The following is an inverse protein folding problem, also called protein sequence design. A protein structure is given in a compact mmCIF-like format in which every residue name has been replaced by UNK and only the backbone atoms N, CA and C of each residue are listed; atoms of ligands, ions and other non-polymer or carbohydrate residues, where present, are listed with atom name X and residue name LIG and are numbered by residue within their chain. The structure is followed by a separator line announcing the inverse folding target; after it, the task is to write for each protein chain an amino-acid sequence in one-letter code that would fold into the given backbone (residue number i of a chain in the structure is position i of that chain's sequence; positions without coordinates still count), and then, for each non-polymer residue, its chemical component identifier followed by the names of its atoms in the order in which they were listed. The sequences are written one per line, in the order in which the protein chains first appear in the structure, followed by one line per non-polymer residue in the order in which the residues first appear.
data_IF_189555426632
#
_entry.id   IF_189555426632
#
_cell.length_a   1.000
_cell.length_b   1.000
_cell.length_c   1.000
_cell.angle_alpha   90.00
_cell.angle_beta   90.00
_cell.angle_gamma   90.00
#
_symmetry.space_group_name_H-M   'P 1'
#
loop_
_entity.id
_entity.type
_entity.pdbx_description
1 polymer ?
#
# COMPACT_ATOMS: atom_id res chain seq x y z
N UNK A 1 29.22 -35.04 39.08
CA UNK A 1 29.31 -33.46 38.78
C UNK A 1 29.70 -32.80 37.94
N UNK A 2 29.19 -32.70 36.71
CA UNK A 2 29.53 -32.40 35.04
C UNK A 2 29.28 -31.06 34.87
N UNK A 3 30.14 -30.37 34.85
CA UNK A 3 30.50 -28.71 34.25
C UNK A 3 29.57 -29.11 32.62
N UNK A 4 29.17 -27.66 32.34
CA UNK A 4 28.87 -28.00 30.84
C UNK A 4 29.78 -26.42 30.55
N UNK A 5 29.86 -27.35 28.92
CA UNK A 5 31.08 -26.78 28.35
C UNK A 5 31.25 -25.11 27.85
N UNK A 6 31.83 -24.30 27.80
CA UNK A 6 32.15 -23.11 27.78
C UNK A 6 31.92 -22.62 26.43
N UNK A 7 31.86 -23.48 25.54
CA UNK A 7 32.33 -23.24 23.88
C UNK A 7 31.59 -23.34 23.08
N UNK A 8 30.09 -23.59 23.18
CA UNK A 8 28.89 -23.28 22.51
C UNK A 8 28.40 -21.37 22.05
N UNK A 9 28.94 -20.69 23.00
CA UNK A 9 28.12 -19.09 23.78
C UNK A 9 29.25 -18.69 22.61
N UNK A 10 30.03 -18.94 21.77
CA UNK A 10 30.28 -17.85 21.11
C UNK A 10 30.25 -18.17 19.80
N UNK A 11 29.74 -19.62 19.42
CA UNK A 11 29.66 -19.54 17.78
C UNK A 11 28.18 -18.80 17.49
N UNK A 12 27.22 -19.00 18.47
CA UNK A 12 26.13 -18.06 18.78
C UNK A 12 26.37 -15.94 18.16
N UNK A 13 27.22 -16.14 18.87
CA UNK A 13 27.58 -14.80 18.80
C UNK A 13 28.54 -13.93 17.35
N UNK A 14 29.01 -15.43 16.78
CA UNK A 14 29.49 -15.00 14.88
C UNK A 14 28.00 -15.16 14.82
N UNK A 15 27.40 -16.13 14.52
CA UNK A 15 26.10 -16.45 13.68
C UNK A 15 25.15 -15.33 13.49
N UNK A 16 25.10 -14.42 14.44
CA UNK A 16 24.08 -13.20 14.84
C UNK A 16 25.01 -11.76 14.17
N UNK A 17 26.51 -11.98 13.87
CA UNK A 17 27.24 -11.09 13.66
C UNK A 17 26.99 -11.06 11.74
N UNK A 18 27.02 -12.16 11.35
CA UNK A 18 27.20 -12.47 9.73
C UNK A 18 25.78 -11.98 8.98
N UNK A 19 24.29 -12.45 9.86
CA UNK A 19 23.23 -12.17 9.16
C UNK A 19 22.91 -10.82 9.27
N UNK A 20 23.77 -9.86 9.57
CA UNK A 20 23.94 -8.39 9.25
C UNK A 20 24.71 -7.13 7.89
N UNK A 21 25.25 -8.80 7.48
CA UNK A 21 26.39 -8.16 6.26
C UNK A 21 25.70 -8.34 4.45
N UNK A 22 24.29 -9.05 4.85
CA UNK A 22 23.47 -8.55 3.54
C UNK A 22 22.96 -6.98 3.50
N UNK A 23 23.85 -6.44 3.08
CA UNK A 23 23.82 -5.16 2.75
C UNK A 23 23.34 -5.23 1.42
N UNK A 24 22.08 -5.57 0.80
CA UNK A 24 21.58 -5.75 -0.51
C UNK A 24 22.66 -4.28 -1.05
N UNK A 25 22.93 -4.51 -2.20
CA UNK A 25 23.35 -3.65 -2.93
C UNK A 25 22.73 -3.43 -3.72
N UNK A 26 21.59 -2.68 -2.95
CA UNK A 26 20.80 -2.08 -3.94
C UNK A 26 21.29 -1.46 -4.95
N UNK A 27 20.80 -1.71 -6.26
CA UNK A 27 21.40 -0.92 -7.54
C UNK A 27 21.11 0.40 -7.37
N UNK A 28 22.62 0.77 -7.11
CA UNK A 28 22.66 2.92 -7.13
C UNK A 28 21.91 3.28 -8.19
N UNK A 29 20.96 3.75 -7.03
CA UNK A 29 19.83 4.72 -8.24
C UNK A 29 20.28 5.05 -9.59
N UNK A 30 19.68 5.29 -10.22
CA UNK A 30 20.31 5.01 -11.97
C UNK A 30 20.25 6.69 -12.11
N UNK A 31 21.53 7.27 -12.26
CA UNK A 31 22.30 8.25 -12.55
C UNK A 31 21.28 8.64 -13.59
N UNK A 32 20.00 8.93 -14.02
CA UNK A 32 19.27 8.92 -15.48
C UNK A 32 19.33 10.37 -15.18
N UNK A 33 20.17 11.47 -15.62
CA UNK A 33 20.21 12.04 -17.17
C UNK A 33 18.63 13.03 -17.38
N UNK A 34 18.35 13.58 -16.63
CA UNK A 34 17.91 15.52 -17.14
C UNK A 34 17.40 15.65 -16.00
N UNK A 35 18.26 17.04 -15.87
CA UNK A 35 18.40 18.06 -14.90
C UNK A 35 17.33 18.67 -14.47
N UNK A 36 16.28 18.88 -15.18
CA UNK A 36 15.11 19.72 -15.60
C UNK A 36 13.49 19.63 -14.80
N UNK A 37 13.70 17.95 -14.35
CA UNK A 37 11.79 17.55 -14.19
C UNK A 37 12.21 17.01 -12.26
N UNK A 38 12.89 17.52 -11.76
CA UNK A 38 12.61 17.64 -10.24
C UNK A 38 11.88 18.35 -9.47
N UNK A 39 11.04 17.74 -8.86
CA UNK A 39 9.85 18.01 -8.38
C UNK A 39 9.99 18.59 -6.45
N UNK A 40 10.55 19.64 -6.12
CA UNK A 40 11.18 20.56 -5.06
C UNK A 40 10.26 19.72 -4.18
N UNK A 41 10.94 19.83 -2.54
CA UNK A 41 10.00 19.46 -1.34
C UNK A 41 9.32 20.61 -1.12
N UNK A 42 7.87 21.19 -0.76
CA UNK A 42 7.56 22.00 -0.52
C UNK A 42 7.93 22.35 1.25
N UNK A 43 8.02 23.41 1.07
CA UNK A 43 8.25 24.09 2.27
C UNK A 43 7.02 23.44 3.63
N UNK A 44 6.03 23.11 3.51
CA UNK A 44 4.67 22.27 4.50
C UNK A 44 4.71 21.19 3.22
N UNK A 45 5.07 20.13 3.00
CA UNK A 45 4.68 18.97 2.14
C UNK A 45 3.44 18.19 3.04
N UNK A 46 2.80 18.23 4.11
CA UNK A 46 2.10 18.05 4.61
C UNK A 46 0.67 18.95 4.32
N UNK A 47 0.73 20.08 3.92
CA UNK A 47 -0.60 20.65 3.06
C UNK A 47 -0.84 20.13 1.74
N UNK A 48 0.09 19.51 1.21
CA UNK A 48 0.24 19.29 -0.14
C UNK A 48 -1.32 18.39 -0.50
N UNK A 49 -2.33 18.64 -1.08
CA UNK A 49 -3.60 17.61 -1.48
C UNK A 49 -3.06 16.82 -2.35
N UNK A 50 -3.70 15.40 -2.27
CA UNK A 50 -3.06 14.26 -2.93
C UNK A 50 -3.71 14.69 -4.20
N UNK A 51 -4.70 15.32 -4.98
CA UNK A 51 -4.96 15.52 -6.07
C UNK A 51 -3.83 16.58 -6.68
N UNK A 52 -3.20 17.40 -5.79
CA UNK A 52 -1.81 18.52 -6.51
C UNK A 52 -0.76 17.49 -6.77
N UNK A 53 -0.50 16.10 -6.10
CA UNK A 53 0.47 15.11 -6.16
C UNK A 53 0.50 14.28 -7.72
N UNK A 54 -1.22 14.17 -7.49
CA UNK A 54 -1.51 13.21 -9.02
C UNK A 54 -1.14 14.49 -10.22
N UNK A 55 -1.30 15.21 -10.13
CA UNK A 55 -1.07 16.94 -10.62
C UNK A 55 0.12 16.46 -11.44
N UNK A 56 1.13 16.76 -10.73
CA UNK A 56 2.46 16.85 -10.14
C UNK A 56 3.50 15.85 -11.41
N UNK A 57 2.87 14.90 -11.06
CA UNK A 57 3.17 13.38 -11.86
C UNK A 57 2.67 13.06 -13.26
N UNK A 58 1.58 13.98 -13.37
CA UNK A 58 0.71 14.07 -14.83
C UNK A 58 -0.01 12.50 -15.06
N UNK A 59 -0.33 11.15 -13.52
CA UNK A 59 -0.90 10.53 -13.62
C UNK A 59 -2.14 10.65 -14.06
N UNK A 60 -2.92 9.69 -15.03
CA UNK A 60 -4.41 9.52 -14.88
C UNK A 60 -5.16 8.68 -13.48
N UNK A 61 -6.42 8.40 -13.69
CA UNK A 61 -6.95 8.51 -12.23
C UNK A 61 -6.42 6.39 -12.39
N UNK A 62 -6.19 5.71 -13.38
CA UNK A 62 -5.84 4.52 -12.84
C UNK A 62 -4.67 4.15 -12.84
N UNK A 63 -3.50 5.01 -12.80
CA UNK A 63 -2.11 4.78 -12.37
C UNK A 63 -1.96 5.35 -11.16
N UNK A 64 -2.51 6.54 -10.88
CA UNK A 64 -2.85 6.88 -9.62
C UNK A 64 -3.35 6.09 -8.70
N UNK A 65 -4.28 5.75 -8.76
CA UNK A 65 -4.42 4.21 -8.19
C UNK A 65 -3.57 3.02 -7.82
N UNK A 66 -2.98 2.20 -8.90
CA UNK A 66 -2.13 1.52 -8.82
C UNK A 66 -1.23 2.07 -8.12
N UNK A 67 -0.38 3.28 -7.72
CA UNK A 67 0.25 3.85 -7.58
C UNK A 67 0.20 3.62 -5.84
N UNK A 68 -1.26 4.40 -5.79
CA UNK A 68 -1.44 3.74 -3.96
C UNK A 68 -1.63 2.65 -3.45
N UNK A 69 -1.75 1.78 -4.39
CA UNK A 69 -2.05 0.12 -4.33
C UNK A 69 -0.57 -0.49 -4.00
N UNK A 70 0.51 0.00 -4.90
CA UNK A 70 1.72 -0.09 -4.32
C UNK A 70 2.42 -0.11 -3.35
N UNK A 71 2.17 1.62 -3.48
CA UNK A 71 2.64 2.26 -1.86
C UNK A 71 2.04 1.14 -0.72
N UNK A 72 0.47 0.87 -1.01
CA UNK A 72 0.13 -0.20 0.54
C UNK A 72 0.96 -0.94 0.58
N UNK A 73 1.27 -1.59 -0.90
CA UNK A 73 1.66 -3.65 -0.72
C UNK A 73 3.51 -3.13 -0.33
N UNK A 74 4.07 -2.10 -0.39
CA UNK A 74 5.81 -1.32 -0.26
C UNK A 74 5.30 -1.32 1.24
N UNK A 75 4.76 -0.63 1.98
CA UNK A 75 4.52 -0.42 3.58
C UNK A 75 4.53 -2.06 4.27
N UNK A 76 3.66 -2.88 3.84
CA UNK A 76 3.44 -4.36 3.99
C UNK A 76 4.49 -5.17 3.98
N UNK A 77 5.58 -5.34 2.89
CA UNK A 77 6.89 -5.64 2.45
C UNK A 77 7.99 -4.95 3.27
N UNK A 78 7.80 -3.63 3.44
CA UNK A 78 8.54 -3.07 4.48
C UNK A 78 8.62 -3.15 6.25
N UNK A 79 7.16 -3.66 6.03
CA UNK A 79 6.90 -4.19 7.50
C UNK A 79 6.65 -2.39 8.52
N UNK A 80 6.72 -1.62 7.91
CA UNK A 80 5.65 -0.43 8.75
C UNK A 80 4.75 -0.33 9.74
N UNK A 81 5.18 -0.04 10.96
CA UNK A 81 4.05 -0.18 12.28
C UNK A 81 3.19 0.40 11.62
N UNK A 82 1.81 0.12 12.06
CA UNK A 82 0.32 0.98 11.23
C UNK A 82 -0.09 1.22 12.65
N UNK A 83 0.67 1.39 13.82
CA UNK A 83 -0.27 1.84 14.77
C UNK A 83 0.89 2.67 15.61
N UNK A 84 2.53 3.27 15.39
CA UNK A 84 2.89 3.92 15.43
C UNK A 84 2.66 5.29 14.79
N UNK A 85 2.91 6.23 15.57
CA UNK A 85 3.45 7.75 14.61
C UNK A 85 4.51 7.71 13.32
N UNK A 86 3.70 8.09 12.88
CA UNK A 86 4.86 8.52 11.16
C UNK A 86 6.34 8.97 11.70
N UNK A 87 6.33 9.98 12.33
CA UNK A 87 7.86 10.73 13.20
C UNK A 87 8.72 9.27 13.96
N UNK A 88 8.04 8.40 14.17
CA UNK A 88 8.37 7.16 15.06
C UNK A 88 9.26 5.85 14.05
N UNK A 89 8.89 6.08 12.82
CA UNK A 89 8.95 5.08 11.77
C UNK A 89 10.68 5.04 11.56
N UNK A 90 10.89 3.48 11.44
CA UNK A 90 12.41 3.98 11.17
C UNK A 90 12.85 4.23 9.73
N UNK A 91 14.24 4.96 9.42
CA UNK A 91 14.38 5.43 8.35
C UNK A 91 15.04 5.18 7.44
N UNK A 92 14.90 3.77 7.83
CA UNK A 92 15.39 2.31 6.54
C UNK A 92 14.42 2.03 6.47
N UNK A 93 13.33 1.38 6.68
CA UNK A 93 12.01 1.03 6.14
C UNK A 93 11.15 2.00 5.68
N UNK A 94 11.07 3.24 5.40
CA UNK A 94 11.16 4.31 4.82
C UNK A 94 11.77 4.55 3.62
N UNK A 95 13.26 4.14 3.74
CA UNK A 95 13.90 3.99 2.77
C UNK A 95 13.79 3.24 1.44
N UNK A 96 13.11 1.58 2.57
CA UNK A 96 12.82 0.58 1.85
C UNK A 96 11.73 0.79 0.79
N UNK A 97 10.64 1.30 1.51
CA UNK A 97 9.44 1.32 0.85
C UNK A 97 9.64 2.38 -0.33
N UNK A 98 10.29 3.29 -0.32
CA UNK A 98 10.57 4.37 -1.62
C UNK A 98 11.29 3.43 -2.39
N UNK A 99 11.95 2.82 -2.65
CA UNK A 99 13.16 1.36 -3.27
C UNK A 99 11.66 0.91 -4.33
N UNK A 100 11.18 0.02 -3.26
CA UNK A 100 10.01 -0.94 -4.05
C UNK A 100 9.34 -0.12 -4.84
N UNK A 101 9.00 1.47 -4.42
CA UNK A 101 7.58 1.90 -5.54
C UNK A 101 8.50 2.43 -6.55
N UNK A 102 9.77 2.65 -6.42
CA UNK A 102 10.49 3.04 -7.56
C UNK A 102 10.73 2.38 -8.49
N UNK A 103 10.79 0.75 -8.44
CA UNK A 103 10.79 -0.54 -9.15
C UNK A 103 9.66 0.19 -10.00
N UNK A 104 8.15 0.24 -9.83
CA UNK A 104 7.42 -0.05 -10.26
C UNK A 104 6.88 1.48 -11.22
N UNK A 105 7.25 2.32 -10.10
CA UNK A 105 6.60 4.05 -11.04
C UNK A 105 8.31 4.51 -10.42
N UNK A 106 8.63 4.39 -11.42
CA UNK A 106 10.22 5.34 -11.58
C UNK A 106 10.01 6.69 -11.82
N UNK A 107 8.17 7.61 -12.65
CA UNK A 107 8.41 8.86 -12.33
C UNK A 107 8.56 9.44 -11.39
N UNK A 108 8.17 8.88 -9.94
CA UNK A 108 8.02 9.12 -8.60
C UNK A 108 9.65 9.69 -8.32
N UNK A 109 10.46 9.32 -8.78
CA UNK A 109 11.99 9.53 -8.42
C UNK A 109 12.02 10.85 -8.34
N UNK A 110 11.29 11.89 -9.40
CA UNK A 110 11.44 12.94 -9.09
C UNK A 110 10.80 13.98 -7.94
N UNK A 111 10.30 13.28 -6.99
CA UNK A 111 10.00 13.92 -5.87
C UNK A 111 11.70 13.80 -5.50
N UNK A 112 12.15 15.18 -4.42
CA UNK A 112 13.00 15.50 -3.84
C UNK A 112 13.06 14.38 -2.88
N UNK A 113 14.39 13.67 -2.39
CA UNK A 113 13.80 13.08 -1.09
C UNK A 113 13.13 12.32 -0.76
N UNK A 114 12.21 11.34 -2.21
CA UNK A 114 10.98 10.88 -2.06
C UNK A 114 9.70 11.16 -1.05
N UNK A 115 9.84 12.81 -1.16
CA UNK A 115 8.76 13.14 -0.40
C UNK A 115 7.13 13.50 -0.69
N UNK A 116 6.97 13.13 -1.88
CA UNK A 116 5.97 12.50 -2.30
C UNK A 116 5.14 10.75 -1.59
N UNK A 117 6.20 9.96 -2.08
CA UNK A 117 6.13 8.71 -1.50
C UNK A 117 5.50 8.50 -0.07
N UNK A 118 7.07 9.41 0.59
CA UNK A 118 6.37 9.46 2.58
C UNK A 118 4.34 10.36 2.72
N UNK A 119 4.62 11.17 1.73
CA UNK A 119 3.17 11.84 2.10
C UNK A 119 2.13 10.85 1.36
N UNK A 120 2.02 9.97 0.49
CA UNK A 120 1.16 8.96 0.36
C UNK A 120 1.34 7.60 1.21
N UNK A 121 1.98 7.14 1.58
CA UNK A 121 2.40 6.39 2.70
C UNK A 121 2.01 6.86 4.01
N UNK A 122 1.75 8.48 4.62
CA UNK A 122 1.83 8.88 5.95
C UNK A 122 -0.28 8.67 5.44
N UNK A 123 -0.64 9.19 4.13
CA UNK A 123 -2.20 9.17 3.94
C UNK A 123 -2.62 8.00 4.32
N UNK A 124 -1.91 6.74 3.94
CA UNK A 124 -2.27 5.17 3.77
C UNK A 124 -2.46 5.16 5.07
N UNK A 125 -1.70 4.95 6.28
CA UNK A 125 -1.29 5.10 7.28
C UNK A 125 -2.93 5.84 8.47
N UNK A 126 -3.09 6.75 8.18
CA UNK A 126 -4.14 7.46 8.95
C UNK A 126 -5.45 7.14 8.47
N UNK A 127 -5.23 6.57 7.12
CA UNK A 127 -6.57 5.95 6.75
C UNK A 127 -6.65 4.40 7.28
N UNK A 128 -5.81 4.04 7.65
CA UNK A 128 -5.78 2.62 8.29
C UNK A 128 -6.29 2.69 9.90
N UNK A 129 -5.78 3.93 10.07
CA UNK A 129 -5.86 3.91 11.96
C UNK A 129 -7.48 4.18 11.99
N UNK A 130 -8.10 5.08 10.79
CA UNK A 130 -9.40 5.62 10.94
C UNK A 130 -10.09 4.54 10.87
N UNK A 131 -10.04 3.44 10.09
CA UNK A 131 -10.91 2.53 10.01
C UNK A 131 -10.45 1.71 10.59
N UNK A 132 -9.45 1.09 11.67
CA UNK A 132 -9.50 0.66 12.70
C UNK A 132 -10.60 0.61 14.50
N UNK A 133 -10.22 2.37 13.75
CA UNK A 133 -10.73 2.78 15.12
C UNK A 133 -12.55 2.46 14.84
N UNK A 134 -12.53 2.63 13.64
CA UNK A 134 -14.42 2.72 13.47
C UNK A 134 -14.63 1.28 13.54
N UNK A 135 -13.71 0.01 13.49
CA UNK A 135 -14.43 -1.05 13.45
C UNK A 135 -14.34 -1.56 15.19
N UNK A 136 -13.46 -1.27 16.21
CA UNK A 136 -13.28 -1.21 17.48
C UNK A 136 -14.35 -0.18 18.32
N UNK A 137 -15.13 0.97 17.52
CA UNK A 137 -16.03 1.20 17.97
C UNK A 137 -17.62 1.37 16.97
N UNK A 138 -18.61 0.41 17.53
CA UNK A 138 -19.94 0.33 16.45
C UNK A 138 -20.52 1.58 16.97
N UNK A 139 -20.05 2.05 17.84
CA UNK A 139 -21.31 3.27 18.12
C UNK A 139 -20.85 4.56 17.14
N UNK A 140 -19.64 4.65 16.60
CA UNK A 140 -19.92 5.86 15.72
C UNK A 140 -20.53 5.69 14.26
N UNK A 141 -20.61 6.84 14.07
CA UNK A 141 -21.29 6.30 12.61
C UNK A 141 -21.28 5.44 11.29
N UNK A 142 -19.38 5.56 11.32
CA UNK A 142 -18.61 5.19 10.51
C UNK A 142 -18.59 3.13 10.85
N UNK A 143 -18.52 3.22 12.40
CA UNK A 143 -18.81 1.90 13.10
C UNK A 143 -20.38 1.42 12.44
N UNK A 144 -21.46 1.45 13.24
CA UNK A 144 -22.47 1.65 12.61
C UNK A 144 -22.78 1.03 10.85
N UNK A 145 -21.95 1.93 10.21
CA UNK A 145 -22.36 1.57 8.79
C UNK A 145 -21.43 0.72 8.07
N UNK A 146 -19.61 0.22 9.01
CA UNK A 146 -18.79 -0.99 8.36
C UNK A 146 -19.80 -2.36 9.15
N UNK A 147 -20.18 -2.25 10.53
CA UNK A 147 -21.38 -3.24 11.30
C UNK A 147 -22.29 -3.57 9.99
N UNK A 148 -22.83 -2.70 9.69
CA UNK A 148 -23.97 -2.81 8.81
C UNK A 148 -23.74 -3.51 7.38
N UNK A 149 -22.70 -3.16 6.76
CA UNK A 149 -21.82 -4.20 5.46
C UNK A 149 -21.80 -5.46 5.65
N UNK A 150 -21.14 -5.56 7.05
CA UNK A 150 -20.46 -7.05 7.39
C UNK A 150 -21.85 -7.92 7.33
N UNK A 151 -22.89 -7.15 8.20
CA UNK A 151 -23.98 -7.89 8.24
C UNK A 151 -24.84 -8.58 6.90
N UNK A 152 -24.82 -7.61 5.74
CA UNK A 152 -25.28 -8.08 3.97
C UNK A 152 -24.34 -8.45 3.54
N UNK A 153 -22.79 -8.88 4.00
CA UNK A 153 -22.28 -9.77 3.41
C UNK A 153 -22.12 -11.15 3.98
N UNK A 154 -22.60 -11.23 5.51
CA UNK A 154 -22.95 -12.58 6.14
C UNK A 154 -24.40 -13.22 5.83
N UNK A 155 -25.63 -12.39 5.52
CA UNK A 155 -26.80 -13.11 4.93
C UNK A 155 -26.49 -13.73 4.00
N UNK A 156 -26.85 -14.96 4.00
CA UNK A 156 -26.94 -16.13 3.05
C UNK A 156 -27.22 -15.32 1.87
N UNK A 157 -26.69 -15.45 0.16
CA UNK A 157 -26.95 -14.52 -0.54
C UNK A 157 -28.29 -15.17 -0.80
N UNK A 158 -29.89 -13.89 -0.80
CA UNK A 158 -31.46 -14.07 -1.21
C UNK A 158 -30.90 -14.75 -2.47
N UNK A 159 -31.14 -15.79 -2.72
CA UNK A 159 -31.01 -16.18 -4.40
C UNK A 159 -32.19 -15.79 -4.03
N UNK A 160 -32.47 -14.44 -4.86
CA UNK A 160 -34.13 -13.80 -5.69
C UNK A 160 -33.67 -14.56 -6.58
N UNK A 161 -34.62 -15.82 -7.17
CA UNK A 161 -34.77 -16.63 -7.99
C UNK A 161 -35.58 -15.41 -8.90
N UNK A 162 -35.02 -14.94 -9.71
CA UNK A 162 -35.58 -13.82 -10.84
C UNK A 162 -35.94 -14.81 -11.90
N UNK A 163 -37.26 -15.01 -12.08
CA UNK A 163 -37.98 -16.15 -12.35
C UNK A 163 -37.75 -15.66 -14.22
N UNK A 164 -36.53 -15.80 -14.89
CA UNK A 164 -36.16 -15.85 -16.36
C UNK A 164 -37.64 -15.72 -16.64
N UNK A 165 -38.09 -14.33 -17.40
CA UNK A 165 -38.93 -13.95 -17.91
C UNK A 165 -38.83 -15.16 -19.38
N UNK A 166 -39.65 -16.12 -19.47
CA UNK A 166 -39.55 -16.86 -20.76
C UNK A 166 -39.79 -16.15 -22.00
N UNK A 167 -38.62 -16.14 -23.18
CA UNK A 167 -38.63 -15.09 -24.02
C UNK A 167 -39.88 -15.76 -24.85
N UNK A 168 -41.06 -14.97 -25.59
CA UNK A 168 -41.71 -15.12 -26.41
C UNK A 168 -41.33 -16.31 -27.68
N UNK A 169 -41.60 -17.33 -27.53
CA UNK A 169 -41.08 -17.73 -28.39
C UNK A 169 -41.53 -17.49 -29.74
N UNK A 170 -40.98 -17.08 -31.00
CA UNK A 170 -41.26 -16.71 -32.03
C UNK A 170 -41.34 -17.56 -33.02
N UNK A 171 -42.27 -18.26 -33.11
CA UNK A 171 -42.88 -18.95 -34.70
C UNK A 171 -42.79 -18.24 -35.71
N UNK A 172 -41.49 -18.32 -36.15
CA UNK A 172 -41.48 -17.36 -37.74
C UNK A 172 -41.39 -18.71 -38.75
N UNK A 173 -42.23 -19.25 -38.96
CA UNK A 173 -42.19 -20.44 -39.75
C UNK A 173 -42.08 -19.33 -41.52
N UNK A 174 -40.91 -20.16 -42.20
CA UNK A 174 -40.32 -20.18 -43.09
C UNK A 174 -41.35 -19.24 -44.49
N UNK A 175 -40.92 -18.32 -45.07
CA UNK A 175 -41.55 -18.60 -46.67
C UNK A 175 -40.15 -18.42 -47.70
N UNK A 176 -39.97 -19.06 -48.11
CA UNK A 176 -39.45 -19.43 -49.49
C UNK A 176 -39.92 -18.14 -50.16
N UNK A 177 -38.80 -16.98 -50.90
CA UNK A 177 -38.89 -17.13 -52.84
C UNK A 177 -37.53 -16.71 -52.64
#
# INVERSE_FOLDING_TARGET
MTHPDRSESDAASLAAANTRRHRHSFPRRPSSHSISDNIPRPRNASKVAMKELKRLLGYDRKRWNALRTCTRFAMLAADLESDSVWKSQDQEKISMLADIVYVDFPETARFEDAWGIRLIARHSLRSQKSYRRSINDPATYHGRKALARRRVDTAPPVITRMRRPLAPYNDDDGQDV
#
